data_IF_266776616103
#
_entry.id   IF_266776616103
#
_cell.length_a   1.000
_cell.length_b   1.000
_cell.length_c   1.000
_cell.angle_alpha   90.00
_cell.angle_beta   90.00
_cell.angle_gamma   90.00
#
_symmetry.space_group_name_H-M   'P 1'
#
loop_
_entity.id
_entity.type
_entity.pdbx_description
1 polymer ?
#
# COMPACT_ATOMS: atom_id res chain seq x y z
N UNK A 1 14.62 8.52 -17.61
CA UNK A 1 15.05 8.64 -16.09
C UNK A 1 15.35 8.96 -15.34
N UNK A 2 16.01 10.04 -15.36
CA UNK A 2 16.09 11.46 -14.38
C UNK A 2 14.79 11.35 -13.30
N UNK A 3 13.97 12.20 -13.97
CA UNK A 3 12.30 12.98 -13.65
C UNK A 3 12.17 11.52 -12.99
N UNK A 4 11.89 10.49 -13.10
CA UNK A 4 11.16 9.22 -12.46
C UNK A 4 11.62 8.80 -11.35
N UNK A 5 13.40 8.66 -11.54
CA UNK A 5 14.40 8.69 -10.57
C UNK A 5 14.14 9.65 -9.19
N UNK A 6 14.08 10.90 -9.52
CA UNK A 6 13.97 12.15 -8.68
C UNK A 6 11.77 12.26 -8.05
N UNK A 7 11.45 11.76 -8.26
CA UNK A 7 9.79 11.80 -8.38
C UNK A 7 9.78 10.59 -7.49
N UNK A 8 10.64 8.97 -7.80
CA UNK A 8 10.53 7.95 -6.82
C UNK A 8 10.78 8.51 -5.80
N UNK A 9 12.16 9.26 -5.92
CA UNK A 9 12.89 9.57 -4.20
C UNK A 9 12.48 10.68 -3.26
N UNK A 10 11.71 11.37 -4.48
CA UNK A 10 10.49 12.16 -3.31
C UNK A 10 9.36 11.50 -2.70
N UNK A 11 8.86 10.61 -3.07
CA UNK A 11 7.98 9.80 -2.69
C UNK A 11 8.38 9.17 -1.51
N UNK A 12 9.61 8.65 -1.92
CA UNK A 12 9.99 7.55 -0.60
C UNK A 12 10.67 8.64 0.63
N UNK A 13 11.50 9.46 0.50
CA UNK A 13 11.51 10.90 1.56
C UNK A 13 9.99 11.36 2.02
N UNK A 14 9.01 11.54 1.37
CA UNK A 14 7.79 12.28 2.19
C UNK A 14 7.08 10.93 3.12
N UNK A 15 7.58 9.88 2.82
CA UNK A 15 7.23 9.06 3.84
C UNK A 15 8.21 7.69 4.72
N UNK A 16 9.30 8.47 4.71
CA UNK A 16 10.00 7.46 5.25
C UNK A 16 10.01 7.81 7.13
N UNK A 17 9.66 8.61 7.22
CA UNK A 17 9.01 9.63 8.66
C UNK A 17 8.06 8.26 9.25
N UNK A 18 7.14 7.61 8.44
CA UNK A 18 6.35 6.27 8.83
C UNK A 18 6.47 5.38 9.36
N UNK A 19 8.15 5.07 9.06
CA UNK A 19 8.47 3.83 9.20
C UNK A 19 8.54 3.27 11.18
N UNK A 20 8.58 4.80 11.65
CA UNK A 20 8.73 4.40 13.23
C UNK A 20 6.99 4.87 13.74
N UNK A 21 5.82 4.60 12.82
CA UNK A 21 4.64 4.71 13.34
C UNK A 21 4.35 4.00 13.57
N UNK A 22 3.08 3.74 14.74
CA UNK A 22 2.61 2.28 15.08
C UNK A 22 1.21 2.22 14.44
N UNK A 23 0.61 1.16 14.28
CA UNK A 23 -0.95 0.72 13.70
C UNK A 23 -2.17 1.78 14.32
N UNK A 24 -2.65 2.11 13.42
CA UNK A 24 -3.54 3.26 13.48
C UNK A 24 -5.03 2.73 13.04
N UNK A 25 -6.28 3.18 13.38
CA UNK A 25 -7.98 2.87 13.04
C UNK A 25 -8.22 1.54 12.41
N UNK A 26 -8.27 1.20 11.07
CA UNK A 26 -8.75 0.60 10.29
C UNK A 26 -7.32 -0.30 10.46
N UNK A 27 -6.15 -0.68 10.59
CA UNK A 27 -4.85 -1.28 10.92
C UNK A 27 -5.60 -2.29 12.02
N UNK A 28 -6.28 -1.60 13.04
CA UNK A 28 -6.76 -2.79 13.95
C UNK A 28 -7.83 -3.78 13.22
N UNK A 29 -8.04 -3.61 12.78
CA UNK A 29 -8.93 -4.69 12.25
C UNK A 29 -8.51 -5.63 10.74
N UNK A 30 -8.06 -4.83 10.13
CA UNK A 30 -7.53 -5.41 8.80
C UNK A 30 -6.16 -5.98 8.75
N UNK A 31 -5.53 -5.61 10.07
CA UNK A 31 -4.11 -6.78 10.28
C UNK A 31 -4.32 -7.17 11.75
N UNK A 32 -3.99 -6.22 13.16
CA UNK A 32 -4.14 -7.14 13.94
C UNK A 32 -5.22 -8.38 15.12
N UNK A 33 -6.44 -8.18 14.21
CA UNK A 33 -7.35 -8.92 14.48
C UNK A 33 -8.03 -9.82 13.11
N UNK A 34 -7.36 -9.76 11.62
CA UNK A 34 -7.51 -9.92 10.96
C UNK A 34 -7.15 -11.98 11.08
N UNK A 35 -8.20 -12.69 10.71
CA UNK A 35 -7.93 -14.20 10.78
C UNK A 35 -7.48 -14.78 9.58
N UNK A 36 -7.07 -14.08 8.61
CA UNK A 36 -6.77 -14.33 7.08
C UNK A 36 -5.52 -14.07 7.19
N UNK A 37 -4.65 -13.11 8.04
CA UNK A 37 -3.28 -13.30 8.32
C UNK A 37 -2.29 -14.22 9.03
N UNK A 38 -3.13 -15.02 9.52
CA UNK A 38 -2.34 -15.80 10.40
C UNK A 38 -2.77 -17.57 9.44
N UNK A 39 -1.43 -18.46 9.64
CA UNK A 39 -1.12 -19.53 9.15
C UNK A 39 -1.19 -20.27 9.80
N UNK A 40 -2.56 -20.75 10.10
CA UNK A 40 -3.34 -21.77 10.22
C UNK A 40 -4.81 -21.55 9.45
N UNK A 41 -5.38 -20.29 9.02
CA UNK A 41 -5.94 -20.10 8.27
C UNK A 41 -5.43 -20.25 6.96
N UNK A 42 -6.72 -20.87 6.43
CA UNK A 42 -6.36 -21.47 4.96
C UNK A 42 -6.46 -20.38 4.03
N UNK A 43 -4.69 -20.00 3.45
CA UNK A 43 -5.17 -19.02 2.85
C UNK A 43 -5.93 -18.39 1.69
N UNK A 44 -6.94 -19.49 1.28
CA UNK A 44 -7.86 -19.22 -0.17
C UNK A 44 -8.82 -18.41 0.74
N UNK A 45 -9.31 -17.85 2.47
CA UNK A 45 -9.99 -17.70 2.52
C UNK A 45 -10.23 -16.36 2.32
N UNK A 46 -9.03 -15.82 1.81
CA UNK A 46 -8.91 -14.17 1.38
C UNK A 46 -9.57 -14.39 0.10
N UNK A 47 -10.28 -14.81 -0.73
CA UNK A 47 -10.84 -14.72 -1.78
C UNK A 47 -12.45 -14.84 -1.92
N UNK A 48 -12.60 -15.04 -0.34
CA UNK A 48 -13.90 -15.61 0.23
C UNK A 48 -14.59 -14.60 1.08
N UNK A 49 -13.48 -13.97 1.88
CA UNK A 49 -13.51 -12.97 3.09
C UNK A 49 -13.60 -11.70 2.45
N UNK A 50 -14.22 -10.50 3.15
CA UNK A 50 -14.05 -8.98 3.23
C UNK A 50 -12.53 -8.91 3.89
N UNK A 51 -11.82 -7.41 3.18
CA UNK A 51 -10.96 -6.51 3.54
C UNK A 51 -10.65 -6.94 5.06
N UNK A 52 -11.98 -6.67 6.03
CA UNK A 52 -11.75 -7.18 7.40
C UNK A 52 -11.73 -8.57 7.90
N UNK A 53 -11.62 -9.33 7.15
CA UNK A 53 -11.80 -11.01 7.36
C UNK A 53 -13.53 -11.96 7.71
N UNK A 54 -13.84 -10.98 7.46
CA UNK A 54 -15.57 -11.26 7.36
C UNK A 54 -15.82 -11.85 5.88
N UNK A 55 -16.69 -13.33 6.02
CA UNK A 55 -17.35 -13.93 4.84
C UNK A 55 -17.75 -13.17 3.90
N UNK A 56 -18.09 -12.67 2.36
CA UNK A 56 -18.82 -11.95 1.95
C UNK A 56 -20.25 -12.00 1.62
N UNK A 57 -20.92 -13.43 1.97
CA UNK A 57 -21.74 -13.50 2.00
C UNK A 57 -22.81 -13.83 3.15
N UNK A 58 -21.84 -13.12 3.95
CA UNK A 58 -22.71 -12.88 5.54
C UNK A 58 -22.78 -11.99 5.68
N UNK A 59 -23.96 -11.13 6.42
CA UNK A 59 -24.85 -10.03 6.78
C UNK A 59 -24.02 -9.02 7.07
N UNK A 60 -23.24 -9.00 7.94
CA UNK A 60 -22.12 -8.35 9.04
C UNK A 60 -20.93 -8.00 8.19
N UNK A 61 -21.18 -8.93 6.92
CA UNK A 61 -19.83 -7.62 5.80
C UNK A 61 -19.80 -6.60 5.56
N UNK A 62 -18.65 -5.51 5.24
CA UNK A 62 -18.87 -4.64 4.65
C UNK A 62 -18.72 -4.78 2.84
N UNK A 63 -18.68 -5.85 2.43
CA UNK A 63 -18.53 -6.03 1.00
C UNK A 63 -17.39 -5.67 0.36
N UNK A 64 -16.39 -5.41 1.20
CA UNK A 64 -15.08 -4.45 0.29
C UNK A 64 -14.02 -5.89 0.05
N UNK A 65 -14.42 -6.06 -1.22
CA UNK A 65 -13.11 -7.20 -1.42
C UNK A 65 -12.09 -6.61 -1.90
N UNK A 66 -10.79 -6.93 -0.91
CA UNK A 66 -9.29 -6.70 -1.63
C UNK A 66 -8.20 -7.65 -1.38
N UNK A 67 -8.23 -8.69 -1.74
CA UNK A 67 -7.98 -9.99 -1.96
C UNK A 67 -6.14 -9.87 -1.59
N UNK A 68 -5.72 -9.13 -2.44
CA UNK A 68 -4.41 -8.81 -3.18
C UNK A 68 -3.81 -8.09 -1.82
N UNK A 69 -4.07 -6.98 -1.20
CA UNK A 69 -4.30 -6.25 -0.30
C UNK A 69 -4.09 -7.56 1.00
N UNK A 70 -5.08 -7.86 1.15
CA UNK A 70 -5.16 -8.86 2.71
C UNK A 70 -4.38 -10.06 2.64
N UNK A 71 -3.55 -10.21 1.30
CA UNK A 71 -2.59 -11.17 1.11
C UNK A 71 -0.82 -10.63 0.93
N UNK A 72 -1.14 -8.88 0.61
CA UNK A 72 0.19 -8.64 0.92
C UNK A 72 0.32 -8.30 2.89
N UNK A 73 -0.35 -8.15 3.76
CA UNK A 73 -0.77 -8.18 4.57
C UNK A 73 -0.57 -9.53 5.69
N UNK A 74 -1.15 -10.42 5.08
CA UNK A 74 -0.67 -12.13 5.38
C UNK A 74 0.88 -12.45 4.92
N UNK A 75 1.32 -12.18 4.09
CA UNK A 75 3.15 -12.24 3.47
C UNK A 75 3.84 -11.60 4.95
N UNK A 76 3.47 -10.10 5.13
CA UNK A 76 4.20 -9.36 5.87
C UNK A 76 4.00 -10.06 7.46
N UNK A 77 2.77 -10.41 7.79
CA UNK A 77 2.74 -11.00 9.08
C UNK A 77 3.46 -11.85 8.97
N UNK A 78 3.47 -12.93 7.45
CA UNK A 78 4.55 -14.54 7.67
C UNK A 78 5.77 -13.83 7.99
N UNK A 79 6.87 -12.43 7.72
CA UNK A 79 7.97 -12.76 7.76
C UNK A 79 7.75 -11.52 8.84
N UNK A 80 7.29 -10.89 9.65
CA UNK A 80 7.33 -9.67 10.60
C UNK A 80 6.90 -9.63 11.92
N UNK A 81 5.55 -10.47 11.65
CA UNK A 81 4.45 -10.56 12.59
C UNK A 81 3.83 -9.29 12.52
N UNK A 82 3.07 -8.98 14.09
CA UNK A 82 2.66 -7.53 13.95
C UNK A 82 3.71 -6.52 14.35
N UNK A 83 4.95 -6.28 13.96
CA UNK A 83 5.87 -5.04 13.37
C UNK A 83 5.22 -4.18 12.71
N UNK A 84 5.05 -3.26 13.17
CA UNK A 84 4.18 -1.64 12.18
C UNK A 84 5.37 -1.94 11.03
N UNK A 85 6.95 -1.76 11.26
CA UNK A 85 7.66 -1.15 10.34
C UNK A 85 8.10 -1.73 9.38
N UNK A 86 7.32 -3.10 8.92
CA UNK A 86 7.64 -3.86 7.59
C UNK A 86 6.65 -3.45 6.97
N UNK A 87 5.47 -3.51 7.27
CA UNK A 87 3.89 -2.91 6.78
C UNK A 87 4.26 -1.97 5.86
N UNK A 88 5.09 -0.69 6.74
CA UNK A 88 5.13 0.77 5.99
C UNK A 88 6.48 0.80 5.52
N UNK A 89 7.63 -0.28 5.09
CA UNK A 89 8.33 -0.25 5.15
C UNK A 89 7.45 -0.58 3.08
N UNK A 90 7.21 -1.91 3.09
CA UNK A 90 6.60 -2.30 1.78
C UNK A 90 5.70 -1.13 1.08
N UNK A 91 4.88 -0.28 2.36
CA UNK A 91 3.84 0.55 1.43
C UNK A 91 4.86 1.54 0.69
N UNK A 92 5.87 2.25 1.38
CA UNK A 92 6.51 3.23 1.10
C UNK A 92 7.34 2.94 -0.11
N UNK A 93 8.24 1.48 -0.23
CA UNK A 93 8.51 0.90 -1.35
C UNK A 93 7.91 0.69 -2.62
N UNK A 94 6.12 0.46 -2.41
CA UNK A 94 5.64 0.53 -3.49
C UNK A 94 4.84 1.75 -4.20
N UNK A 95 4.83 2.83 -3.17
CA UNK A 95 4.81 3.86 -3.75
C UNK A 95 5.81 4.61 -4.37
N UNK A 96 7.02 4.65 -3.95
CA UNK A 96 8.05 4.94 -4.69
C UNK A 96 8.33 4.11 -6.37
N UNK A 97 8.02 2.48 -6.32
CA UNK A 97 7.41 2.24 -7.35
C UNK A 97 6.79 2.75 -8.39
N UNK A 98 5.46 3.07 -7.37
CA UNK A 98 4.50 3.23 -8.74
C UNK A 98 4.41 4.22 -9.20
N UNK A 99 5.32 5.75 -8.28
CA UNK A 99 5.30 7.00 -8.72
C UNK A 99 6.86 7.32 -10.04
N UNK A 100 7.43 5.62 -9.95
CA UNK A 100 8.46 5.77 -10.96
C UNK A 100 7.80 5.29 -12.09
N UNK A 101 6.54 4.23 -12.29
CA UNK A 101 5.83 3.94 -13.34
C UNK A 101 5.08 4.94 -13.73
N UNK A 102 4.23 5.80 -12.80
CA UNK A 102 3.37 7.40 -13.06
C UNK A 102 3.84 8.00 -14.34
N UNK A 103 5.65 8.65 -13.25
CA UNK A 103 6.36 9.05 -14.15
C UNK A 103 6.47 8.90 -15.74
N UNK A 104 6.83 7.65 -15.89
CA UNK A 104 7.13 7.09 -17.17
C UNK A 104 6.15 6.97 -17.89
N UNK A 105 4.53 6.92 -17.83
CA UNK A 105 3.44 7.07 -18.02
C UNK A 105 3.38 8.92 -18.48
N UNK A 106 3.68 9.68 -17.60
CA UNK A 106 3.61 10.69 -17.61
C UNK A 106 4.22 11.43 -18.79
N UNK A 107 5.44 11.04 -19.15
CA UNK A 107 6.31 11.06 -19.44
C UNK A 107 5.87 10.35 -21.34
N UNK A 108 5.36 9.05 -21.66
CA UNK A 108 4.64 8.70 -22.44
C UNK A 108 3.76 10.06 -23.65
N UNK A 109 2.82 10.25 -22.69
CA UNK A 109 1.87 11.16 -22.54
C UNK A 109 2.15 12.57 -22.78
N UNK A 110 2.62 13.35 -21.58
CA UNK A 110 2.82 14.73 -22.25
C UNK A 110 4.27 15.06 -22.27
N UNK A 111 5.04 13.89 -22.97
CA UNK A 111 6.39 14.20 -23.59
C UNK A 111 7.61 14.66 -22.34
N UNK A 112 9.01 14.57 -22.41
CA UNK A 112 9.96 14.40 -22.13
C UNK A 112 10.48 15.92 -20.97
N UNK A 113 10.68 16.41 -20.01
CA UNK A 113 10.37 17.50 -19.53
C UNK A 113 10.05 17.69 -18.31
N UNK A 114 9.32 19.39 -18.15
CA UNK A 114 9.27 19.61 -16.84
C UNK A 114 7.59 19.11 -16.86
N UNK A 115 6.85 18.72 -17.94
CA UNK A 115 5.46 18.79 -17.54
C UNK A 115 5.58 17.03 -17.04
N UNK A 116 6.16 16.16 -17.39
CA UNK A 116 6.28 14.87 -17.15
C UNK A 116 7.02 14.62 -15.20
N UNK A 117 8.12 15.60 -15.31
CA UNK A 117 8.46 15.67 -13.79
C UNK A 117 7.06 16.32 -12.85
N UNK A 118 7.08 17.50 -13.32
CA UNK A 118 5.53 18.18 -12.53
C UNK A 118 4.41 17.28 -12.24
N UNK A 119 4.13 16.19 -13.12
CA UNK A 119 2.92 15.51 -12.75
C UNK A 119 3.55 14.32 -11.96
N UNK A 120 4.53 14.03 -12.30
CA UNK A 120 5.52 12.70 -11.29
C UNK A 120 5.21 13.22 -9.66
N UNK A 121 5.73 14.77 -9.65
CA UNK A 121 5.88 15.41 -8.40
C UNK A 121 4.23 15.49 -7.92
N UNK A 122 3.25 15.87 -8.34
CA UNK A 122 2.22 16.08 -7.86
C UNK A 122 1.75 14.97 -7.40
N UNK A 123 2.17 13.62 -8.61
CA UNK A 123 1.61 12.76 -7.98
C UNK A 123 2.59 11.70 -6.40
N UNK A 124 3.08 12.20 -6.50
CA UNK A 124 4.34 11.52 -5.01
C UNK A 124 4.17 12.10 -4.16
N UNK A 125 3.13 13.51 -3.96
CA UNK A 125 3.15 14.59 -2.93
C UNK A 125 1.77 14.47 -2.57
N UNK A 126 0.66 14.15 -3.39
CA UNK A 126 -0.61 14.26 -3.19
C UNK A 126 -0.88 13.03 -2.19
N UNK A 127 -1.79 14.19 -1.29
CA UNK A 127 -2.54 14.05 0.04
C UNK A 127 -3.67 12.76 0.06
N UNK A 128 -3.91 11.95 -1.16
CA UNK A 128 -4.68 11.34 -1.24
C UNK A 128 -3.93 9.95 -0.73
N UNK A 129 -2.85 9.95 -0.94
CA UNK A 129 -2.00 8.44 -1.09
C UNK A 129 -1.90 8.25 0.59
N UNK A 130 -1.98 8.97 1.16
CA UNK A 130 -1.00 9.35 2.63
C UNK A 130 -1.72 7.81 3.36
N UNK A 131 -3.12 7.84 3.18
CA UNK A 131 -3.98 6.53 4.43
C UNK A 131 -3.77 5.27 3.61
N UNK A 132 -2.95 5.11 2.20
CA UNK A 132 -2.64 4.03 1.56
C UNK A 132 -1.36 3.61 1.55
N UNK A 133 -0.55 4.35 1.94
CA UNK A 133 1.29 4.66 2.20
C UNK A 133 1.36 4.32 3.44
N UNK A 134 0.62 5.31 4.55
CA UNK A 134 1.01 5.26 6.03
C UNK A 134 -0.11 5.64 7.07
#
# INVERSE_FOLDING_TARGET
MFAELLCGAVALVLYVNTLGADFCYDDSRAIKTNQDLLPETPWTNIFYDDFWGTLLTHSGSHKSYRPLCTLSFRLNHAVGGLEPWGYHLVNVALHGAVTILFTSLARLLLGAGLWSLLAGLIFASHPIHTEAVA
#
